data_IF_258753868690
#
_entry.id   IF_258753868690
#
_cell.length_a   1.000
_cell.length_b   1.000
_cell.length_c   1.000
_cell.angle_alpha   90.00
_cell.angle_beta   90.00
_cell.angle_gamma   90.00
#
_symmetry.space_group_name_H-M   'P 1'
#
loop_
_entity.id
_entity.type
_entity.pdbx_description
1 polymer ?
#
# COMPACT_ATOMS: atom_id res chain seq x y z
N UNK A 1 11.78 -15.68 15.23
CA UNK A 1 12.39 -15.83 13.78
C UNK A 1 11.55 -14.23 13.15
N UNK A 2 12.90 -13.21 13.54
CA UNK A 2 12.94 -11.63 12.48
C UNK A 2 12.40 -11.89 10.95
N UNK A 3 10.92 -11.48 10.75
CA UNK A 3 10.45 -11.38 9.15
C UNK A 3 10.95 -10.85 8.77
N UNK A 4 12.25 -10.94 8.15
CA UNK A 4 12.47 -10.30 6.54
C UNK A 4 11.76 -9.21 6.03
N UNK A 5 11.09 -8.42 6.01
CA UNK A 5 10.22 -7.53 5.17
C UNK A 5 11.08 -7.48 4.37
N UNK A 6 11.11 -8.60 3.18
CA UNK A 6 10.96 -9.14 1.92
C UNK A 6 10.32 -7.85 1.33
N UNK A 7 10.90 -6.98 0.45
CA UNK A 7 10.08 -6.38 -0.63
C UNK A 7 8.74 -7.10 -1.83
N UNK A 8 7.74 -7.74 -0.99
CA UNK A 8 7.23 -9.24 -1.59
C UNK A 8 6.33 -8.47 -2.48
N UNK A 9 6.61 -8.88 -4.07
CA UNK A 9 6.42 -8.24 -5.46
C UNK A 9 4.61 -8.88 -5.29
N UNK A 10 3.56 -8.39 -5.03
CA UNK A 10 2.12 -8.79 -5.48
C UNK A 10 1.74 -8.63 -6.65
N UNK A 11 1.76 -9.46 -7.66
CA UNK A 11 0.51 -9.27 -8.42
C UNK A 11 -0.49 -9.03 -7.69
N UNK A 12 -1.55 -8.21 -8.91
CA UNK A 12 -3.30 -8.06 -8.17
C UNK A 12 -3.60 -7.68 -9.61
N UNK A 13 -5.06 -8.66 -10.12
CA UNK A 13 -5.54 -7.82 -11.11
C UNK A 13 -6.56 -7.05 -10.72
N UNK A 14 -6.65 -5.63 -11.33
CA UNK A 14 -7.43 -4.58 -10.87
C UNK A 14 -8.35 -4.53 -12.54
N UNK A 15 -9.87 -4.27 -12.25
CA UNK A 15 -10.72 -4.26 -13.26
C UNK A 15 -10.47 -2.53 -13.30
N UNK A 16 -10.37 -1.86 -14.97
CA UNK A 16 -9.59 -0.69 -15.73
C UNK A 16 -10.32 0.35 -14.58
N UNK A 17 -11.60 0.31 -14.45
CA UNK A 17 -12.29 1.38 -13.74
C UNK A 17 -11.39 1.79 -12.16
N UNK A 18 -11.13 0.90 -11.81
CA UNK A 18 -10.08 0.86 -9.86
C UNK A 18 -8.98 1.50 -10.35
N UNK A 19 -8.23 1.12 -11.65
CA UNK A 19 -6.91 1.83 -11.80
C UNK A 19 -6.76 2.92 -12.66
N UNK A 20 -8.37 3.11 -13.12
CA UNK A 20 -8.70 4.42 -13.44
C UNK A 20 -8.21 5.32 -12.34
N UNK A 21 -9.24 5.41 -10.96
CA UNK A 21 -9.52 6.06 -9.84
C UNK A 21 -8.10 5.82 -9.33
N UNK A 22 -7.32 5.08 -9.42
CA UNK A 22 -5.86 4.98 -8.45
C UNK A 22 -4.99 6.12 -9.28
N UNK A 23 -5.03 5.91 -10.17
CA UNK A 23 -4.46 7.50 -11.43
C UNK A 23 -4.76 8.15 -10.99
N UNK A 24 -6.13 8.78 -10.97
CA UNK A 24 -6.47 10.16 -10.43
C UNK A 24 -5.79 10.31 -9.32
N UNK A 25 -5.94 9.17 -8.36
CA UNK A 25 -5.95 9.56 -6.82
C UNK A 25 -4.26 10.28 -6.79
N UNK A 26 -3.51 8.95 -7.65
CA UNK A 26 -1.97 9.64 -7.96
C UNK A 26 -1.72 10.55 -8.16
N UNK A 27 -2.69 11.60 -9.50
CA UNK A 27 -1.81 12.59 -9.91
C UNK A 27 -2.28 13.79 -8.93
N UNK A 28 -3.84 13.61 -8.18
CA UNK A 28 -4.27 14.57 -7.42
C UNK A 28 -2.80 14.47 -6.22
N UNK A 29 -2.75 13.59 -5.60
CA UNK A 29 -1.29 13.38 -4.32
C UNK A 29 0.33 13.73 -4.77
N UNK A 30 0.44 13.93 -6.12
CA UNK A 30 1.59 13.80 -6.55
C UNK A 30 2.44 12.77 -6.56
N UNK A 31 1.85 11.56 -6.45
CA UNK A 31 2.38 9.99 -6.41
C UNK A 31 3.25 9.59 -7.47
N UNK A 32 4.73 9.31 -7.55
CA UNK A 32 5.90 9.25 -8.42
C UNK A 32 5.24 7.85 -9.49
N UNK A 33 4.60 6.91 -8.65
CA UNK A 33 4.73 6.07 -9.48
C UNK A 33 3.03 5.13 -8.95
N UNK A 34 2.57 3.74 -9.78
CA UNK A 34 0.90 3.07 -9.42
C UNK A 34 1.39 2.67 -8.48
N UNK A 35 2.64 1.73 -8.21
CA UNK A 35 2.71 1.01 -6.84
C UNK A 35 2.51 1.39 -5.67
N UNK A 36 3.54 2.94 -5.96
CA UNK A 36 3.76 3.89 -4.54
C UNK A 36 1.74 4.01 -3.95
N UNK A 37 1.09 4.89 -5.84
CA UNK A 37 -0.12 4.96 -5.08
C UNK A 37 -1.07 3.92 -4.51
N UNK A 38 -0.78 2.59 -4.65
CA UNK A 38 -1.63 1.56 -4.58
C UNK A 38 -0.74 1.07 -2.97
N UNK A 39 0.11 1.54 -2.90
CA UNK A 39 0.79 1.34 -1.21
C UNK A 39 0.29 2.26 -0.40
N UNK A 40 0.11 3.58 -0.87
CA UNK A 40 -0.30 4.51 0.06
C UNK A 40 -1.92 4.11 0.56
N UNK A 41 -2.48 3.99 -0.61
CA UNK A 41 -4.22 3.62 -0.35
C UNK A 41 -3.97 2.42 0.18
N UNK A 42 -3.36 1.30 0.59
CA UNK A 42 -3.50 0.00 1.00
C UNK A 42 -3.40 0.41 2.46
N UNK A 43 -2.13 1.37 2.74
CA UNK A 43 -1.78 1.63 4.43
C UNK A 43 -2.99 2.29 4.94
N UNK A 44 -3.69 3.40 3.81
CA UNK A 44 -4.55 4.32 4.22
C UNK A 44 -5.61 3.23 4.85
N UNK A 45 -6.26 2.43 3.89
CA UNK A 45 -7.57 1.68 4.03
C UNK A 45 -7.24 0.42 5.32
N UNK A 46 -6.21 0.06 5.41
CA UNK A 46 -5.98 -1.14 6.63
C UNK A 46 -5.60 -0.41 7.54
N UNK A 47 -5.47 1.39 8.13
CA UNK A 47 -5.28 2.18 9.32
C UNK A 47 -6.89 2.28 8.89
N UNK A 48 -7.46 2.43 8.19
CA UNK A 48 -9.61 3.28 8.03
C UNK A 48 -10.22 1.77 8.75
N UNK A 49 -9.62 0.74 9.02
CA UNK A 49 -10.48 -0.85 9.24
C UNK A 49 -9.80 -0.98 10.91
N UNK A 50 -9.06 -0.21 11.23
CA UNK A 50 -7.77 -0.30 12.57
C UNK A 50 -6.87 -1.52 12.78
N UNK A 51 -6.89 -1.96 11.52
CA UNK A 51 -5.83 -2.73 11.34
C UNK A 51 -4.15 -1.72 11.85
N UNK A 52 -3.52 -2.36 12.91
CA UNK A 52 -2.57 -1.98 13.42
C UNK A 52 -1.08 -2.37 11.90
N UNK A 53 -0.76 -1.36 11.03
CA UNK A 53 0.40 -1.92 10.39
C UNK A 53 1.73 -2.55 11.25
N UNK A 54 2.34 -3.06 11.07
CA UNK A 54 3.72 -3.34 12.06
C UNK A 54 4.30 -2.13 11.43
N UNK A 55 4.74 -1.18 12.54
CA UNK A 55 5.96 -0.08 12.28
C UNK A 55 6.88 -0.80 12.31
N UNK A 56 7.79 -0.33 11.44
CA UNK A 56 9.13 -0.56 10.84
C UNK A 56 9.60 -0.22 12.25
N UNK A 57 10.18 -1.39 13.06
CA UNK A 57 11.01 -1.12 14.17
C UNK A 57 10.38 -1.52 15.70
N UNK A 58 9.18 -2.24 15.63
CA UNK A 58 9.00 -2.95 16.78
C UNK A 58 9.72 -4.08 16.68
N UNK A 59 11.10 -4.03 17.32
CA UNK A 59 12.08 -5.24 18.77
C UNK A 59 11.23 -6.03 19.42
N UNK A 60 10.09 -6.56 19.48
CA UNK A 60 9.31 -7.26 20.30
C UNK A 60 8.75 -8.20 20.00
N UNK A 61 9.16 -9.62 20.27
CA UNK A 61 9.90 -10.47 21.12
C UNK A 61 10.65 -11.84 20.87
#
# INVERSE_FOLDING_TARGET
>A
MAEKLTNERMQLSLGSSLRKVINDWRFQNRVGTENEAVRRLLKAGLKAEGMSLPTEGDPSE
#
